data_IF_932145683515
#
_entry.id   IF_932145683515
#
_cell.length_a   1.000
_cell.length_b   1.000
_cell.length_c   1.000
_cell.angle_alpha   90.00
_cell.angle_beta   90.00
_cell.angle_gamma   90.00
#
_symmetry.space_group_name_H-M   'P 1'
#
loop_
_entity.id
_entity.type
_entity.pdbx_description
1 polymer ?
#
# COMPACT_ATOMS: atom_id res chain seq x y z
N UNK A 1 3.99 12.57 5.06
CA UNK A 1 2.69 11.93 4.67
C UNK A 1 1.44 11.36 5.54
N UNK A 2 1.86 10.96 6.56
CA UNK A 2 0.51 11.22 8.53
C UNK A 2 0.19 12.63 8.14
N UNK A 3 0.45 13.41 7.82
CA UNK A 3 0.23 14.92 7.07
C UNK A 3 -0.80 15.61 5.83
N UNK A 4 -0.86 14.02 5.31
CA UNK A 4 -1.55 14.29 3.80
C UNK A 4 -2.53 13.42 3.99
N UNK A 5 -1.77 11.59 4.03
CA UNK A 5 -2.64 10.46 3.96
C UNK A 5 -2.54 9.91 5.48
N UNK A 6 -3.25 10.72 6.29
CA UNK A 6 -3.05 9.73 7.73
C UNK A 6 -3.63 8.15 7.74
N UNK A 7 -4.72 8.24 7.34
CA UNK A 7 -5.03 6.82 7.11
C UNK A 7 -4.41 5.62 6.92
N UNK A 8 -4.02 5.88 5.57
CA UNK A 8 -3.41 5.34 4.92
C UNK A 8 -1.94 4.35 5.27
N UNK A 9 -1.25 5.94 6.26
CA UNK A 9 0.29 5.67 6.49
C UNK A 9 0.05 4.89 8.29
N UNK A 10 -1.19 5.50 8.92
CA UNK A 10 -1.34 4.45 10.46
C UNK A 10 -1.74 3.33 10.38
N UNK A 11 -2.35 3.01 8.87
CA UNK A 11 -2.63 1.27 8.73
C UNK A 11 -1.32 0.59 7.89
N UNK A 12 -0.41 1.40 7.62
CA UNK A 12 0.28 0.60 7.17
C UNK A 12 1.38 0.51 8.66
N UNK A 13 1.68 1.44 9.60
CA UNK A 13 2.24 1.45 10.42
C UNK A 13 1.88 0.56 11.62
N UNK A 14 0.41 0.00 12.01
CA UNK A 14 -0.04 -0.85 12.63
C UNK A 14 0.05 -1.86 12.17
N UNK A 15 -0.08 -2.55 10.42
CA UNK A 15 0.02 -3.72 10.37
C UNK A 15 2.30 -3.97 10.65
N UNK A 16 3.05 -2.94 10.42
CA UNK A 16 4.26 -3.37 10.70
C UNK A 16 4.77 -3.92 11.71
N UNK A 17 3.82 -2.72 12.98
CA UNK A 17 4.57 -2.89 14.37
C UNK A 17 3.60 -4.26 14.90
N UNK A 18 2.18 -4.84 14.09
CA UNK A 18 1.97 -5.64 14.59
C UNK A 18 2.64 -7.09 13.88
N UNK A 19 3.46 -6.99 13.36
CA UNK A 19 4.29 -8.05 12.72
C UNK A 19 3.42 -8.75 11.42
N UNK A 20 2.79 -7.97 10.99
CA UNK A 20 1.64 -8.50 10.03
C UNK A 20 2.16 -9.00 8.48
N UNK A 21 3.31 -8.22 8.12
CA UNK A 21 4.60 -8.14 7.42
C UNK A 21 5.95 -9.19 7.08
N UNK A 22 5.88 -9.94 8.72
CA UNK A 22 6.69 -10.42 9.18
C UNK A 22 6.94 -11.50 8.28
N UNK A 23 7.95 -12.19 7.36
CA UNK A 23 8.11 -13.45 6.71
C UNK A 23 7.37 -13.69 5.29
N UNK A 24 6.43 -12.30 5.21
CA UNK A 24 6.24 -12.41 3.37
C UNK A 24 7.16 -11.36 2.55
N UNK A 25 6.88 -12.46 0.86
CA UNK A 25 7.92 -11.90 0.12
C UNK A 25 7.11 -10.32 -1.30
N UNK A 26 7.65 -10.18 -2.17
CA UNK A 26 6.96 -9.55 -2.70
C UNK A 26 6.56 -10.72 -3.65
N UNK A 27 5.19 -11.02 -3.82
CA UNK A 27 4.53 -11.46 -4.49
C UNK A 27 4.53 -11.37 -6.07
N UNK A 28 4.85 -10.07 -6.68
CA UNK A 28 5.16 -9.53 -7.95
C UNK A 28 5.81 -8.31 -8.05
N UNK A 29 6.81 -8.49 -8.93
CA UNK A 29 8.07 -7.73 -9.38
C UNK A 29 7.74 -7.70 -10.62
N UNK A 30 7.94 -6.43 -11.23
CA UNK A 30 8.04 -5.78 -12.72
C UNK A 30 9.01 -4.84 -12.91
N UNK A 31 10.20 -5.57 -13.66
CA UNK A 31 10.97 -4.67 -13.79
C UNK A 31 10.70 -3.48 -14.40
N UNK A 32 11.57 -2.71 -14.03
CA UNK A 32 11.02 -0.98 -14.49
C UNK A 32 9.81 -0.37 -14.67
N UNK A 33 8.85 -0.93 -13.91
CA UNK A 33 7.67 -0.52 -13.39
C UNK A 33 7.57 -0.49 -11.77
N UNK A 34 6.66 -1.54 -11.27
CA UNK A 34 6.94 -1.25 -9.74
C UNK A 34 7.01 -3.21 -8.61
N UNK A 35 7.15 -2.63 -7.67
CA UNK A 35 7.15 -4.19 -7.12
C UNK A 35 5.93 -4.34 -5.81
N UNK A 36 5.60 -5.07 -5.81
CA UNK A 36 3.93 -4.95 -5.15
C UNK A 36 4.19 -6.31 -3.88
N UNK A 37 3.77 -5.92 -2.71
CA UNK A 37 3.53 -6.50 -1.42
C UNK A 37 2.83 -6.33 -0.58
N UNK A 38 2.76 -6.92 0.80
CA UNK A 38 1.74 -6.71 1.39
C UNK A 38 0.48 -7.62 1.31
N UNK A 39 0.52 -8.86 1.22
CA UNK A 39 -0.29 -10.11 0.30
C UNK A 39 0.14 -10.99 1.97
N UNK A 40 -0.78 -11.29 2.51
CA UNK A 40 -0.30 -12.43 3.65
C UNK A 40 -0.32 -13.65 3.38
N UNK A 41 -1.20 -14.10 1.88
CA UNK A 41 -0.18 -15.73 1.31
C UNK A 41 0.55 -15.70 0.62
N UNK A 42 1.30 -14.47 0.85
CA UNK A 42 2.80 -14.68 -0.02
C UNK A 42 4.13 -15.13 1.55
N UNK A 43 3.79 -15.54 2.48
CA UNK A 43 4.12 -15.95 3.53
C UNK A 43 4.62 -17.73 2.87
N UNK A 44 4.12 -18.02 2.05
CA UNK A 44 4.31 -19.28 1.10
C UNK A 44 4.66 -19.08 -0.19
N UNK A 45 5.84 -19.09 -0.84
CA UNK A 45 6.51 -18.80 -1.86
C UNK A 45 5.61 -19.92 -2.77
N UNK A 46 4.97 -20.66 -3.03
CA UNK A 46 4.20 -21.18 -3.80
C UNK A 46 2.70 -21.02 -3.45
N UNK A 47 2.17 -20.47 -2.72
CA UNK A 47 0.73 -20.09 -3.17
C UNK A 47 0.80 -19.41 -4.36
N UNK A 48 -0.53 -20.03 -4.82
CA UNK A 48 -0.90 -19.51 -6.00
C UNK A 48 -1.69 -18.57 -6.15
N UNK A 49 -2.66 -17.91 -4.53
CA UNK A 49 -3.47 -17.06 -4.56
C UNK A 49 -3.02 -15.49 -4.22
N UNK A 50 -1.37 -15.77 -4.18
CA UNK A 50 -0.52 -14.12 -3.46
C UNK A 50 -1.23 -13.39 -4.46
N UNK A 51 -1.52 -12.35 -4.06
CA UNK A 51 -2.13 -11.13 -4.80
C UNK A 51 -3.22 -11.16 -4.56
N UNK A 52 -3.73 -11.87 -3.27
CA UNK A 52 -5.75 -11.97 -3.08
C UNK A 52 -5.78 -11.66 -1.58
N UNK A 53 -5.01 -11.59 -0.82
CA UNK A 53 -4.98 -11.22 0.18
C UNK A 53 -5.30 -10.16 1.18
N UNK A 54 -5.66 -9.96 2.05
CA UNK A 54 -5.67 -8.37 3.09
C UNK A 54 -5.79 -8.65 4.26
N UNK A 55 -5.31 -7.52 4.84
CA UNK A 55 -5.19 -8.14 6.83
C UNK A 55 -6.74 -8.53 7.24
N UNK A 56 -6.56 -8.99 8.64
CA UNK A 56 -8.25 -9.07 9.16
C UNK A 56 -8.74 -7.59 9.29
N UNK A 57 -10.30 -8.20 9.55
CA UNK A 57 -11.40 -6.59 9.81
C UNK A 57 -10.79 -6.34 11.18
N UNK A 58 -11.21 -4.80 11.21
CA UNK A 58 -10.60 -5.03 12.83
C UNK A 58 -10.53 -3.00 12.70
N UNK A 59 -9.94 -2.41 13.94
CA UNK A 59 -9.94 -1.28 14.19
C UNK A 59 -8.02 -1.05 14.54
N UNK A 60 -7.86 0.67 13.61
CA UNK A 60 -6.42 0.95 14.44
C UNK A 60 -6.74 2.28 14.56
N UNK A 61 -5.56 2.90 15.29
CA UNK A 61 -5.44 4.82 15.73
C UNK A 61 -5.13 5.28 14.37
N UNK A 62 -5.75 5.76 14.33
CA UNK A 62 -5.15 7.08 13.23
C UNK A 62 -3.86 8.17 13.92
N UNK A 63 -2.77 7.78 13.78
CA UNK A 63 -1.64 8.49 14.32
C UNK A 63 -1.31 10.04 14.16
N UNK A 64 -2.19 10.54 13.56
CA UNK A 64 -2.43 11.66 13.08
C UNK A 64 -3.56 12.64 14.04
N UNK A 65 -4.64 12.12 13.70
CA UNK A 65 -5.94 12.40 14.73
C UNK A 65 -5.77 12.12 16.11
N UNK A 66 -5.23 10.74 16.74
CA UNK A 66 -5.82 9.98 17.28
C UNK A 66 -7.25 9.01 17.51
N UNK A 67 -8.06 9.27 16.29
CA UNK A 67 -9.08 8.67 16.04
C UNK A 67 -8.92 7.34 15.83
N UNK A 68 -9.96 6.17 16.31
CA UNK A 68 -10.31 5.13 15.84
C UNK A 68 -10.76 5.03 14.19
N UNK A 69 -9.87 4.23 13.47
CA UNK A 69 -10.02 3.89 12.38
C UNK A 69 -10.54 2.27 11.94
N UNK A 70 -11.24 2.05 10.87
CA UNK A 70 -11.77 0.66 10.26
C UNK A 70 -10.89 0.17 9.27
N UNK A 71 -10.80 -1.43 9.56
CA UNK A 71 -10.51 -2.09 8.54
C UNK A 71 -11.53 -3.28 8.41
N UNK A 72 -12.04 -2.65 7.11
CA UNK A 72 -13.36 -3.60 6.80
C UNK A 72 -13.69 -4.29 6.06
N UNK A 73 -14.55 -5.44 5.36
CA UNK A 73 -14.47 -6.03 4.16
C UNK A 73 -13.61 -6.64 3.54
N UNK A 74 -12.74 -7.17 3.98
CA UNK A 74 -11.54 -8.34 4.00
C UNK A 74 -10.45 -7.33 4.27
N UNK A 75 -10.39 -6.57 5.35
CA UNK A 75 -8.96 -5.90 6.16
C UNK A 75 -8.97 -4.59 5.08
N UNK A 76 -10.16 -3.70 4.06
CA UNK A 76 -9.84 -2.27 3.52
C UNK A 76 -10.31 -1.17 4.58
N UNK A 77 -9.64 -0.63 4.00
CA UNK A 77 -9.59 1.01 4.22
C UNK A 77 -10.16 1.87 3.42
N UNK A 78 -10.64 3.27 3.72
CA UNK A 78 -11.04 4.24 3.14
C UNK A 78 -9.70 4.99 2.18
N UNK A 79 -10.53 5.24 0.84
CA UNK A 79 -9.51 5.57 -0.37
C UNK A 79 -8.81 7.30 0.05
N UNK A 80 -7.90 7.17 0.49
CA UNK A 80 -7.42 8.82 0.60
C UNK A 80 -6.57 9.85 -0.30
N UNK A 81 -7.94 9.08 -1.39
CA UNK A 81 -7.08 10.52 -2.77
C UNK A 81 -7.58 12.01 -2.38
N UNK A 82 -6.24 12.54 -1.88
CA UNK A 82 -6.38 13.91 -1.40
C UNK A 82 -5.05 14.61 -1.78
N UNK A 83 -3.84 13.94 -1.64
CA UNK A 83 -2.82 13.87 -1.93
C UNK A 83 -2.60 13.80 -3.26
N UNK A 84 -1.64 15.47 -4.07
CA UNK A 84 -1.13 14.46 -5.23
C UNK A 84 0.51 14.61 -5.23
N UNK A 85 0.81 13.86 -4.41
CA UNK A 85 2.14 12.76 -4.88
C UNK A 85 1.93 12.09 -5.75
N UNK A 86 3.00 12.57 -6.59
CA UNK A 86 2.89 11.30 -7.62
C UNK A 86 4.01 10.40 -7.29
N UNK A 87 3.58 8.81 -8.28
CA UNK A 87 3.84 7.30 -8.36
C UNK A 87 5.44 7.69 -8.82
N UNK A 88 6.25 8.52 -8.53
CA UNK A 88 7.53 8.67 -8.50
C UNK A 88 8.55 7.63 -7.99
N UNK A 89 9.54 7.19 -8.57
CA UNK A 89 10.33 6.30 -8.17
C UNK A 89 10.87 6.44 -7.01
N UNK A 90 10.95 5.55 -6.43
CA UNK A 90 11.46 5.46 -4.52
C UNK A 90 10.10 5.64 -3.33
N UNK A 91 9.23 6.11 -4.07
CA UNK A 91 7.50 5.97 -3.24
C UNK A 91 6.92 4.62 -3.39
N UNK A 92 5.76 4.60 -2.03
CA UNK A 92 5.28 3.78 -1.80
C UNK A 92 3.38 3.99 -1.83
N UNK A 93 2.62 3.37 -2.63
CA UNK A 93 1.27 3.10 -3.09
C UNK A 93 0.29 2.38 -2.98
N UNK A 94 -0.73 3.04 -2.00
CA UNK A 94 -1.34 1.64 -1.79
C UNK A 94 -2.10 0.71 -3.21
N UNK A 95 -1.72 -0.30 -2.73
CA UNK A 95 -2.68 -1.19 -3.96
C UNK A 95 -4.01 -1.63 -4.04
N UNK A 96 -4.99 -1.27 -4.60
CA UNK A 96 -6.69 -2.06 -4.48
C UNK A 96 -6.91 -2.63 -5.62
N UNK A 97 -8.26 -3.18 -5.55
CA UNK A 97 -8.62 -3.85 -6.65
C UNK A 97 -9.61 -3.27 -7.85
N UNK A 98 -8.82 -1.92 -7.93
CA UNK A 98 -9.86 -0.91 -8.93
C UNK A 98 -11.41 -0.51 -8.54
N UNK A 99 -11.64 -1.13 -7.76
CA UNK A 99 -12.60 -0.96 -6.83
C UNK A 99 -12.51 0.79 -5.70
N UNK A 100 -13.47 1.42 -5.53
CA UNK A 100 -13.50 2.44 -3.83
C UNK A 100 -13.49 1.46 -2.94
N UNK A 101 -12.41 2.28 -1.93
CA UNK A 101 -12.19 1.48 -0.74
C UNK A 101 -11.37 0.49 -0.59
N UNK A 102 -10.66 0.17 -1.91
CA UNK A 102 -10.39 -1.40 -1.65
C UNK A 102 -9.14 -1.68 -1.44
N UNK A 103 -8.44 -0.57 -0.48
CA UNK A 103 -6.86 -0.75 -0.62
C UNK A 103 -7.11 -1.18 1.07
N UNK A 104 -6.20 -2.01 1.60
CA UNK A 104 -5.57 -2.70 2.72
C UNK A 104 -4.33 -2.91 3.49
N UNK A 105 -3.80 -3.92 3.01
CA UNK A 105 -2.47 -3.74 3.41
C UNK A 105 -1.32 -4.49 2.10
N UNK A 106 -2.11 -4.37 1.03
CA UNK A 106 -1.68 -4.93 0.04
C UNK A 106 -0.43 -2.92 -0.69
N UNK A 107 0.40 -2.70 -1.20
CA UNK A 107 1.22 -1.88 -1.62
C UNK A 107 2.54 -1.70 -2.83
N UNK A 108 2.63 -1.02 -3.84
CA UNK A 108 3.81 -1.45 -4.47
C UNK A 108 5.21 0.19 -4.05
N UNK A 109 6.04 -1.03 -4.54
CA UNK A 109 7.11 0.27 -4.01
C UNK A 109 7.27 0.42 -5.98
N UNK A 110 7.67 2.07 -6.19
CA UNK A 110 7.81 2.67 -7.47
C UNK A 110 9.08 2.22 -7.59
N UNK A 111 9.70 1.60 -8.77
CA UNK A 111 11.33 1.41 -9.40
C UNK A 111 11.00 2.15 -10.46
N UNK A 112 10.70 2.81 -11.15
CA UNK A 112 10.32 3.54 -12.10
C UNK A 112 9.31 4.58 -11.86
N UNK A 113 9.16 5.87 -13.00
CA UNK A 113 8.40 6.78 -13.61
C UNK A 113 6.59 5.77 -13.70
N UNK A 114 5.93 6.25 -12.37
CA UNK A 114 4.71 5.56 -12.62
C UNK A 114 3.69 6.67 -12.74
N UNK A 115 4.03 7.76 -12.98
CA UNK A 115 2.45 9.30 -13.03
C UNK A 115 1.64 8.69 -13.55
N UNK A 116 1.16 7.72 -14.32
CA UNK A 116 -0.24 7.68 -15.32
C UNK A 116 -0.77 6.63 -14.28
N UNK A 117 -0.75 6.23 -13.01
CA UNK A 117 -0.46 5.36 -11.96
C UNK A 117 -1.52 6.29 -10.42
N UNK A 118 -0.99 7.76 -10.44
CA UNK A 118 -1.80 8.36 -9.87
C UNK A 118 -3.16 8.92 -10.18
N UNK A 119 -4.11 8.97 -8.92
CA UNK A 119 -4.93 8.84 -8.67
C UNK A 119 -5.74 9.83 -8.94
N UNK A 120 -5.03 11.60 -9.84
CA UNK A 120 -5.26 12.26 -10.29
C UNK A 120 -4.94 12.51 -11.65
N UNK A 121 -4.38 11.36 -12.25
CA UNK A 121 -4.11 11.27 -13.74
C UNK A 121 -5.51 10.86 -14.70
N UNK A 122 -5.54 11.38 -15.81
CA UNK A 122 -6.74 10.56 -16.30
C UNK A 122 -6.48 8.94 -16.17
N UNK A 123 -7.66 8.29 -15.82
CA UNK A 123 -7.88 7.06 -15.92
C UNK A 123 -8.54 6.39 -15.17
N UNK A 124 -9.01 4.90 -14.76
CA UNK A 124 -9.60 4.34 -13.41
C UNK A 124 -8.48 3.55 -12.91
N UNK A 125 -6.86 3.76 -12.84
CA UNK A 125 -6.11 3.31 -11.97
C UNK A 125 -6.02 4.51 -10.95
N UNK A 126 -6.42 4.43 -9.57
CA UNK A 126 -5.64 5.41 -8.55
C UNK A 126 -5.38 4.68 -7.32
N UNK A 127 -3.87 5.11 -7.70
CA UNK A 127 -3.15 4.73 -6.25
C UNK A 127 -2.62 5.93 -5.66
N UNK A 128 -3.00 5.97 -4.30
CA UNK A 128 -2.51 7.49 -3.50
C UNK A 128 -1.12 6.51 -3.22
N UNK A 129 0.24 7.57 -2.91
CA UNK A 129 1.28 7.54 -2.73
C UNK A 129 1.13 8.10 -0.82
N UNK A 130 1.37 7.14 -0.10
CA UNK A 130 1.78 7.05 1.69
C UNK A 130 2.96 6.51 2.01
N UNK A 131 4.01 6.77 1.12
CA UNK A 131 5.17 6.85 1.87
C UNK A 131 6.24 7.03 0.93
N UNK A 132 7.91 7.32 1.24
CA UNK A 132 8.63 7.19 0.36
C UNK A 132 10.24 6.51 1.18
N UNK A 133 10.94 5.91 0.49
CA UNK A 133 11.83 5.23 0.50
C UNK A 133 13.35 6.41 0.98
N UNK A 134 13.55 6.31 2.22
CA UNK A 134 14.41 7.48 2.42
C UNK A 134 16.11 6.84 2.05
N UNK A 135 16.25 5.61 2.54
CA UNK A 135 17.89 4.91 2.55
C UNK A 135 17.36 3.65 1.88
N UNK A 136 18.68 2.97 1.14
CA UNK A 136 18.51 1.93 0.80
C UNK A 136 17.54 1.62 -0.63
N UNK A 137 16.78 2.65 -1.38
CA UNK A 137 16.40 2.56 -2.48
C UNK A 137 17.28 1.56 -3.82
N UNK A 138 19.17 1.96 -3.66
CA UNK A 138 19.73 1.48 -4.54
C UNK A 138 18.86 -0.23 -4.54
N UNK A 139 18.84 -1.13 -3.54
CA UNK A 139 18.66 -2.46 -3.09
C UNK A 139 17.13 -2.65 -3.96
N UNK A 140 16.48 -2.10 -4.57
CA UNK A 140 14.98 -2.12 -5.16
C UNK A 140 15.06 -1.95 -6.32
N UNK A 141 16.36 -1.40 -7.24
CA UNK A 141 16.07 -1.24 -8.58
C UNK A 141 16.78 -2.53 -9.38
#
# INVERSE_FOLDING_TARGET
YMDRVPITASNFIDLAQSGFYNGIHFHRVIPGFMDQFGCPYAKDPNARNAGTGGPEDGTFTNLATGATEKRSNGGNIKDENISKDSNAPGTLSMANTGRPNSGGSQFFLNVNDNSNLDWFSPGQSQHPVFGKVVEGYDICK
#
